data_IF_496424434486
#
_entry.id   IF_496424434486
#
_cell.length_a   1.000
_cell.length_b   1.000
_cell.length_c   1.000
_cell.angle_alpha   90.00
_cell.angle_beta   90.00
_cell.angle_gamma   90.00
#
_symmetry.space_group_name_H-M   'P 1'
#
loop_
_entity.id
_entity.type
_entity.pdbx_description
1 polymer ?
#
# COMPACT_ATOMS: atom_id res chain seq x y z
N UNK A 1 -3.86 -1.64 16.23
CA UNK A 1 -3.55 -3.18 17.01
C UNK A 1 -4.97 -4.06 16.65
N UNK A 2 -4.60 -4.80 16.78
CA UNK A 2 -5.93 -5.85 16.95
C UNK A 2 -6.38 -6.20 18.33
N UNK A 3 -7.55 -5.92 18.45
CA UNK A 3 -7.85 -6.22 20.01
C UNK A 3 -9.07 -7.12 19.87
N UNK A 4 -10.33 -7.15 21.31
CA UNK A 4 -11.50 -8.45 20.99
C UNK A 4 -12.92 -7.99 20.20
N UNK A 5 -12.34 -6.95 19.17
CA UNK A 5 -13.29 -6.65 18.25
C UNK A 5 -13.99 -7.93 17.79
N UNK A 6 -15.31 -8.72 17.76
CA UNK A 6 -16.11 -9.26 17.27
C UNK A 6 -16.04 -8.95 15.45
N UNK A 7 -15.32 -9.97 14.59
CA UNK A 7 -15.46 -9.46 12.75
C UNK A 7 -16.90 -9.37 12.78
N UNK A 8 -17.72 -8.10 12.33
CA UNK A 8 -18.62 -7.93 11.72
C UNK A 8 -18.46 -8.30 9.62
N UNK A 9 -19.69 -8.49 9.32
CA UNK A 9 -20.15 -8.28 7.79
C UNK A 9 -20.09 -6.85 7.02
N UNK A 10 -20.53 -6.15 8.04
CA UNK A 10 -21.05 -4.50 7.44
C UNK A 10 -19.36 -3.86 6.99
N UNK A 11 -18.20 -4.53 7.62
CA UNK A 11 -17.21 -3.51 7.43
C UNK A 11 -16.45 -4.29 6.92
N UNK A 12 -15.32 -3.73 5.90
CA UNK A 12 -14.03 -4.02 5.16
C UNK A 12 -13.02 -4.64 6.78
N UNK A 13 -12.50 -5.63 6.31
CA UNK A 13 -11.13 -6.61 7.11
C UNK A 13 -9.76 -6.54 6.50
N UNK A 14 -9.16 -5.55 7.00
CA UNK A 14 -7.49 -5.03 6.73
C UNK A 14 -6.93 -6.42 7.23
N UNK A 15 -5.85 -7.15 6.49
CA UNK A 15 -5.21 -7.99 7.07
C UNK A 15 -3.81 -7.68 6.50
N UNK A 16 -3.36 -7.50 7.34
CA UNK A 16 -1.43 -7.31 7.37
C UNK A 16 -1.18 -7.81 8.11
N UNK A 17 0.12 -8.33 6.97
CA UNK A 17 0.95 -9.41 8.27
C UNK A 17 2.17 -10.12 7.10
N UNK A 18 3.06 -10.03 7.73
CA UNK A 18 4.36 -10.74 7.09
C UNK A 18 4.69 -11.76 7.58
N UNK A 19 5.55 -12.57 7.18
CA UNK A 19 6.65 -13.43 7.55
C UNK A 19 8.22 -13.42 7.73
N UNK A 20 9.22 -13.69 8.46
CA UNK A 20 10.61 -14.09 8.48
C UNK A 20 11.06 -15.33 8.59
N UNK A 21 11.51 -14.94 7.13
CA UNK A 21 12.36 -16.43 6.16
C UNK A 21 14.16 -15.72 6.12
N UNK A 22 14.87 -17.04 7.01
CA UNK A 22 16.16 -16.78 7.04
C UNK A 22 16.78 -15.66 7.13
N UNK A 23 16.16 -14.80 8.30
CA UNK A 23 16.39 -13.19 8.26
C UNK A 23 15.80 -12.45 7.82
N UNK A 24 14.98 -12.09 6.47
CA UNK A 24 14.24 -11.09 6.08
C UNK A 24 13.16 -11.44 6.31
N UNK A 25 12.28 -10.42 6.41
CA UNK A 25 11.05 -10.16 6.38
C UNK A 25 9.87 -9.60 4.86
N UNK A 26 8.94 -10.28 4.81
CA UNK A 26 7.83 -10.40 3.94
C UNK A 26 7.16 -8.91 4.48
N UNK A 27 6.01 -8.61 3.76
CA UNK A 27 4.74 -7.62 4.27
C UNK A 27 3.79 -7.52 2.95
N UNK A 28 2.78 -7.93 3.56
CA UNK A 28 1.86 -7.99 2.40
C UNK A 28 0.33 -7.44 3.29
N UNK A 29 -0.37 -6.69 2.63
CA UNK A 29 -1.80 -6.11 2.81
C UNK A 29 -2.41 -6.51 2.09
N UNK A 30 -3.78 -6.69 2.69
CA UNK A 30 -5.27 -7.08 1.60
C UNK A 30 -6.56 -6.73 2.68
N UNK A 31 -7.28 -5.96 1.75
CA UNK A 31 -8.77 -5.80 2.44
C UNK A 31 -9.68 -6.76 2.15
N UNK A 32 -9.78 -7.61 3.02
CA UNK A 32 -11.53 -8.35 2.22
C UNK A 32 -12.95 -8.13 2.96
N UNK A 33 -13.79 -8.88 2.57
CA UNK A 33 -15.42 -8.69 2.72
C UNK A 33 -15.86 -9.78 3.10
N UNK A 34 -16.44 -10.09 4.35
CA UNK A 34 -16.95 -11.29 4.87
C UNK A 34 -18.29 -11.51 3.49
N UNK A 35 -19.05 -10.15 3.52
CA UNK A 35 -20.55 -9.88 2.60
C UNK A 35 -20.12 -8.90 1.59
N UNK A 36 -21.40 -8.97 0.39
CA UNK A 36 -21.02 -7.58 -0.35
C UNK A 36 -20.72 -6.23 0.22
N UNK A 37 -19.82 -5.57 -0.36
CA UNK A 37 -19.33 -4.50 0.47
C UNK A 37 -20.02 -3.03 -0.45
N UNK A 38 -20.38 -1.98 0.50
CA UNK A 38 -21.21 -0.84 0.32
C UNK A 38 -20.36 -0.40 -1.06
N UNK A 39 -21.25 0.38 -1.84
CA UNK A 39 -20.53 0.67 -3.03
C UNK A 39 -19.85 2.44 -2.52
N UNK A 40 -19.55 2.31 -0.91
CA UNK A 40 -18.42 3.85 -0.43
C UNK A 40 -17.21 2.76 -0.74
N UNK A 41 -17.49 1.39 0.09
CA UNK A 41 -16.03 0.34 0.07
C UNK A 41 -15.73 -0.24 -1.39
N UNK A 42 -16.12 -0.32 -2.08
CA UNK A 42 -16.01 -0.56 -3.69
C UNK A 42 -15.07 0.73 -4.29
N UNK A 43 -16.03 2.10 -3.98
CA UNK A 43 -15.34 3.45 -4.69
C UNK A 43 -14.16 3.89 -3.85
N UNK A 44 -13.56 3.04 -2.58
CA UNK A 44 -12.67 3.50 -1.95
C UNK A 44 -11.72 2.33 -2.42
N UNK A 45 -11.78 0.96 -2.26
CA UNK A 45 -11.10 -0.17 -3.04
C UNK A 45 -10.78 0.35 -4.60
N UNK A 46 -11.01 0.92 -5.58
CA UNK A 46 -10.97 0.70 -6.92
C UNK A 46 -9.77 2.00 -6.53
N UNK A 47 -10.35 3.22 -5.54
CA UNK A 47 -9.37 4.19 -5.80
C UNK A 47 -8.00 3.82 -5.21
N UNK A 48 -7.76 3.07 -4.33
CA UNK A 48 -6.82 2.76 -3.35
C UNK A 48 -6.08 1.49 -4.72
N UNK A 49 -6.46 0.72 -5.42
CA UNK A 49 -6.00 -0.24 -6.20
C UNK A 49 -5.37 0.27 -7.61
N UNK A 50 -5.99 2.00 -7.45
CA UNK A 50 -5.80 2.36 -9.04
C UNK A 50 -4.80 2.78 -8.36
N UNK A 51 -4.38 3.46 -7.18
CA UNK A 51 -3.31 4.58 -7.17
C UNK A 51 -1.99 3.40 -6.76
N UNK A 52 -2.21 2.41 -6.02
CA UNK A 52 -1.66 1.46 -6.14
C UNK A 52 -0.55 1.40 -7.50
N UNK A 53 -1.22 0.91 -8.32
CA UNK A 53 -1.15 0.60 -9.92
C UNK A 53 -0.33 2.08 -10.41
N UNK A 54 -0.87 2.81 -10.54
CA UNK A 54 0.37 4.52 -11.00
C UNK A 54 1.36 4.42 -10.47
N UNK A 55 1.36 3.62 -8.79
CA UNK A 55 2.75 4.02 -8.17
C UNK A 55 4.10 3.05 -8.75
N UNK A 56 3.25 1.85 -9.03
CA UNK A 56 4.12 0.82 -10.09
C UNK A 56 4.42 0.94 -11.22
N UNK A 57 3.93 1.98 -12.41
CA UNK A 57 3.78 2.26 -13.33
C UNK A 57 4.94 3.32 -13.22
N UNK A 58 5.14 4.18 -12.35
CA UNK A 58 6.22 5.38 -12.43
C UNK A 58 7.57 4.50 -11.66
N UNK A 59 7.28 4.08 -10.69
CA UNK A 59 8.67 3.61 -9.60
C UNK A 59 9.52 3.39 -10.68
N UNK A 60 10.94 3.48 -10.25
CA UNK A 60 12.19 3.40 -11.11
C UNK A 60 13.09 3.77 -10.43
N UNK A 61 14.82 3.27 -10.18
CA UNK A 61 15.87 4.14 -9.73
C UNK A 61 15.81 5.07 -10.56
N UNK A 62 16.26 6.14 -10.01
CA UNK A 62 16.88 7.20 -10.25
C UNK A 62 15.52 8.47 -9.75
N UNK A 63 14.63 8.16 -10.07
CA UNK A 63 13.43 9.02 -9.27
C UNK A 63 13.53 9.06 -7.64
N UNK A 64 13.07 10.23 -7.03
CA UNK A 64 12.90 11.09 -5.87
C UNK A 64 11.66 10.12 -5.17
N UNK A 65 11.81 9.40 -4.00
CA UNK A 65 10.86 8.38 -3.48
C UNK A 65 9.60 9.67 -3.28
N UNK A 66 9.22 10.79 -2.99
CA UNK A 66 8.34 11.84 -2.72
C UNK A 66 7.81 12.06 -4.18
N UNK A 67 8.04 11.97 -5.00
CA UNK A 67 8.01 11.97 -6.63
C UNK A 67 6.86 10.44 -6.73
N UNK A 68 7.46 9.46 -6.39
CA UNK A 68 6.23 8.15 -6.29
C UNK A 68 4.93 7.98 -5.01
N UNK A 69 5.53 8.55 -4.34
CA UNK A 69 4.54 9.21 -2.98
C UNK A 69 2.74 10.26 -3.40
N UNK A 70 4.01 10.89 -4.30
CA UNK A 70 3.05 12.44 -4.99
C UNK A 70 2.06 11.68 -5.60
N UNK A 71 2.41 10.37 -6.91
CA UNK A 71 1.25 10.27 -7.97
C UNK A 71 0.15 9.27 -7.40
N UNK A 72 0.83 8.59 -6.00
CA UNK A 72 -0.56 7.51 -5.58
C UNK A 72 -1.01 8.66 -4.48
N UNK A 73 -0.58 9.60 -3.87
CA UNK A 73 -1.48 10.41 -3.13
C UNK A 73 -2.07 11.55 -3.91
N UNK A 74 -1.74 11.75 -5.26
CA UNK A 74 -2.82 12.63 -6.15
C UNK A 74 -3.94 11.81 -6.54
N UNK A 75 -3.41 10.38 -6.84
CA UNK A 75 -4.68 9.57 -6.99
C UNK A 75 -5.81 10.12 -6.52
N UNK A 76 -5.84 9.66 -5.09
CA UNK A 76 -6.57 9.41 -3.88
C UNK A 76 -7.01 10.96 -4.02
N UNK A 77 -6.43 12.08 -3.60
CA UNK A 77 -6.50 13.38 -3.50
C UNK A 77 -7.84 13.93 -4.49
N UNK A 78 -7.13 13.52 -5.66
CA UNK A 78 -8.44 13.94 -7.17
C UNK A 78 -9.67 13.33 -7.13
N UNK A 79 -9.75 12.04 -6.25
CA UNK A 79 -11.30 11.18 -5.65
C UNK A 79 -11.86 11.93 -5.10
N UNK A 80 -11.36 12.78 -3.81
CA UNK A 80 -12.40 13.46 -2.79
C UNK A 80 -11.50 12.58 -1.40
N UNK A 81 -10.49 11.84 -1.55
CA UNK A 81 -9.91 11.02 -0.14
C UNK A 81 -9.00 11.65 0.28
N UNK A 82 -8.49 12.47 -0.04
CA UNK A 82 -6.99 13.09 0.07
C UNK A 82 -6.03 12.67 1.70
N UNK A 83 -7.39 13.39 2.73
CA UNK A 83 -7.78 13.59 3.99
C UNK A 83 -7.15 12.26 4.62
N UNK A 84 -8.06 10.88 4.01
CA UNK A 84 -7.89 9.90 5.00
C UNK A 84 -6.96 8.86 3.82
N UNK A 85 -5.70 9.66 3.78
CA UNK A 85 -4.33 8.92 3.67
C UNK A 85 -3.36 9.58 4.25
N UNK A 86 -3.68 9.17 5.55
CA UNK A 86 -2.54 9.70 6.56
C UNK A 86 -1.30 9.22 6.70
N UNK A 87 -0.76 8.33 5.65
CA UNK A 87 0.99 7.98 5.68
C UNK A 87 1.33 7.89 4.62
N UNK A 88 2.61 7.57 4.64
CA UNK A 88 3.49 7.66 3.44
C UNK A 88 3.16 6.14 2.83
N UNK A 89 3.84 6.37 1.46
CA UNK A 89 3.13 5.72 0.40
C UNK A 89 3.95 4.28 0.61
N UNK A 90 4.56 4.10 1.36
CA UNK A 90 5.76 2.88 2.20
C UNK A 90 7.16 3.08 2.56
N UNK A 91 7.68 2.21 2.90
CA UNK A 91 8.99 2.08 3.45
C UNK A 91 9.96 0.86 2.92
N UNK A 92 11.13 0.68 3.20
CA UNK A 92 12.09 -0.54 2.62
C UNK A 92 11.50 -1.69 4.12
N UNK A 93 12.18 -2.96 3.06
CA UNK A 93 11.89 -4.03 3.91
C UNK A 93 12.59 -4.90 3.84
N UNK A 94 13.71 -5.59 4.53
CA UNK A 94 15.17 -6.50 4.53
C UNK A 94 15.31 -6.95 6.12
N UNK A 95 16.10 -6.90 6.68
CA UNK A 95 16.37 -7.48 8.27
C UNK A 95 15.69 -7.17 9.15
N UNK A 96 14.71 -6.00 8.74
CA UNK A 96 13.72 -5.78 9.68
C UNK A 96 12.68 -5.22 8.67
N UNK A 97 11.23 -5.45 9.59
CA UNK A 97 10.32 -4.75 8.47
C UNK A 97 10.03 -3.28 7.89
N UNK A 98 10.28 -2.51 9.03
CA UNK A 98 10.74 -0.94 8.79
C UNK A 98 11.91 -0.83 8.17
N UNK A 99 12.54 -0.13 7.49
CA UNK A 99 14.05 -0.10 7.03
C UNK A 99 13.95 1.18 6.14
N UNK A 100 15.08 2.11 5.48
CA UNK A 100 15.36 2.94 4.87
C UNK A 100 14.95 2.05 3.30
N UNK A 101 14.40 2.78 2.54
CA UNK A 101 14.30 4.05 2.67
C UNK A 101 12.34 4.06 2.68
N UNK A 102 11.82 5.31 3.08
CA UNK A 102 10.66 6.15 3.10
C UNK A 102 10.20 6.24 2.15
N UNK A 103 8.56 6.03 1.63
CA UNK A 103 8.45 6.16 0.50
C UNK A 103 7.32 7.11 0.84
N UNK A 104 7.78 8.55 0.97
CA UNK A 104 6.97 9.83 1.29
C UNK A 104 7.16 10.83 1.17
N UNK A 105 6.87 11.93 1.46
CA UNK A 105 6.95 13.26 1.45
C UNK A 105 8.08 14.26 2.38
N UNK A 106 7.98 12.83 3.29
CA UNK A 106 9.04 13.70 4.57
C UNK A 106 10.59 12.92 4.23
N UNK A 107 11.90 13.92 4.21
CA UNK A 107 13.26 13.51 3.68
C UNK A 107 13.40 12.44 2.73
N UNK A 108 13.09 13.11 1.66
CA UNK A 108 13.10 12.40 0.21
C UNK A 108 14.64 11.36 0.02
N UNK A 109 14.35 10.26 -0.75
CA UNK A 109 15.96 10.17 -1.11
C UNK A 109 15.85 9.51 -2.52
N UNK A 110 16.67 9.65 -3.67
CA UNK A 110 16.67 8.77 -4.08
C UNK A 110 16.79 7.52 -4.48
N UNK A 111 15.68 7.14 -4.98
CA UNK A 111 16.12 5.44 -5.46
C UNK A 111 16.55 5.22 -5.63
N UNK A 112 17.49 3.86 -5.77
CA UNK A 112 18.68 3.18 -6.54
C UNK A 112 17.56 1.65 -6.80
N UNK A 113 18.16 0.97 -7.90
CA UNK A 113 18.07 -0.55 -8.04
C UNK A 113 18.90 -1.60 -7.13
N UNK A 114 18.14 -2.18 -6.43
CA UNK A 114 18.11 -2.90 -5.53
C UNK A 114 17.71 -3.20 -4.15
N UNK A 115 17.04 -1.72 -4.04
CA UNK A 115 16.02 -1.50 -3.09
C UNK A 115 14.77 -2.41 -3.32
N UNK A 116 14.51 -2.71 -2.10
CA UNK A 116 12.83 -3.44 -1.67
C UNK A 116 11.85 -2.73 -0.63
N UNK A 117 11.06 -1.89 -1.14
CA UNK A 117 10.56 -1.66 -0.37
C UNK A 117 8.50 -1.79 -0.66
N UNK A 118 7.61 -1.35 0.51
CA UNK A 118 6.59 -1.78 0.43
C UNK A 118 5.87 -0.78 -1.02
N UNK A 119 4.74 -0.54 -1.44
CA UNK A 119 3.77 0.20 -2.03
C UNK A 119 2.21 -0.07 -1.34
N UNK A 120 1.75 0.69 -0.46
CA UNK A 120 1.03 0.65 0.47
C UNK A 120 -0.23 1.47 0.67
N UNK A 121 -0.83 2.03 -0.43
CA UNK A 121 -1.80 3.07 -0.39
C UNK A 121 -3.23 2.55 0.37
N UNK A 122 -3.42 3.56 1.00
CA UNK A 122 -4.81 3.87 1.63
C UNK A 122 -5.64 4.49 2.04
N UNK A 123 -7.11 4.19 2.24
CA UNK A 123 -8.12 5.52 2.53
C UNK A 123 -8.38 4.96 3.85
N UNK A 124 -8.71 5.46 5.03
CA UNK A 124 -9.28 5.27 6.28
C UNK A 124 -10.58 6.29 6.65
N UNK A 125 -11.65 5.84 6.48
CA UNK A 125 -12.95 6.46 6.83
C UNK A 125 -13.49 6.94 8.23
N UNK A 126 -12.79 7.96 9.28
CA UNK A 126 -13.24 7.72 10.66
C UNK A 126 -14.75 7.26 11.35
N UNK A 127 -14.74 5.67 11.77
CA UNK A 127 -15.74 5.45 12.15
C UNK A 127 -16.54 4.73 11.75
N UNK A 128 -15.83 4.46 10.16
CA UNK A 128 -16.83 3.14 9.22
C UNK A 128 -15.51 1.94 8.73
N UNK A 129 -14.43 2.37 9.10
CA UNK A 129 -13.26 1.33 8.31
C UNK A 129 -12.41 1.89 7.12
N UNK A 130 -11.58 0.90 6.97
CA UNK A 130 -10.86 1.68 5.46
C UNK A 130 -10.24 0.08 5.13
N UNK A 131 -9.39 0.89 3.88
CA UNK A 131 -8.82 -0.16 2.86
C UNK A 131 -7.22 0.17 2.55
N UNK A 132 -6.68 -1.01 2.63
CA UNK A 132 -5.27 -0.40 2.24
C UNK A 132 -5.10 -1.85 1.55
N UNK A 133 -4.08 -1.64 0.63
CA UNK A 133 -3.41 -2.75 -0.15
C UNK A 133 -2.17 -2.67 -0.35
N UNK A 134 -1.26 -3.54 -0.12
CA UNK A 134 0.33 -3.59 -0.15
C UNK A 134 0.53 -4.58 -1.05
N UNK A 135 1.79 -4.33 -1.69
CA UNK A 135 3.04 -5.23 -2.26
C UNK A 135 4.47 -4.72 -2.05
N UNK A 136 5.35 -5.45 -1.50
CA UNK A 136 6.27 -5.45 -1.90
C UNK A 136 7.21 -5.56 -3.37
N UNK A 137 7.66 -4.60 -3.48
CA UNK A 137 8.54 -4.17 -5.16
C UNK A 137 10.24 -4.29 -4.83
N UNK A 138 11.21 -4.64 -5.94
CA UNK A 138 12.00 -4.56 -6.02
C UNK A 138 12.09 -3.48 -7.38
N UNK A 139 12.75 -2.68 -6.46
CA UNK A 139 13.21 -1.49 -7.63
C UNK A 139 14.35 -1.65 -8.18
N UNK A 140 14.10 -2.00 -10.05
CA UNK A 140 14.88 -1.55 -10.99
C UNK A 140 15.39 -0.89 -12.18
N UNK A 141 16.39 -1.14 -12.39
CA UNK A 141 16.70 0.02 -13.76
C UNK A 141 15.62 0.79 -14.30
N UNK A 142 14.77 0.44 -14.78
CA UNK A 142 13.61 0.27 -15.48
C UNK A 142 12.46 -0.22 -14.60
N UNK A 143 11.32 0.29 -13.73
CA UNK A 143 10.31 -0.06 -13.40
C UNK A 143 10.48 -0.61 -11.93
N UNK A 144 9.59 -1.47 -11.92
CA UNK A 144 9.66 -2.78 -10.43
C UNK A 144 9.73 -4.02 -10.79
N UNK A 145 9.91 -4.95 -9.93
CA UNK A 145 9.28 -6.56 -10.01
C UNK A 145 8.94 -6.26 -8.58
N UNK A 146 7.45 -7.42 -8.76
CA UNK A 146 7.14 -7.50 -7.80
C UNK A 146 7.23 -9.12 -7.10
N UNK A 147 7.29 -8.54 -6.15
CA UNK A 147 7.83 -9.85 -5.13
C UNK A 147 6.98 -10.53 -4.20
N UNK A 148 5.85 -9.56 -3.97
CA UNK A 148 4.72 -10.64 -3.60
C UNK A 148 3.56 -11.02 -4.78
N UNK A 149 3.08 -11.69 -5.29
CA UNK A 149 2.54 -12.80 -6.16
C UNK A 149 0.75 -13.21 -6.03
N UNK A 150 -0.02 -12.37 -5.10
CA UNK A 150 -1.15 -13.04 -4.67
C UNK A 150 -2.00 -12.31 -5.73
N UNK A 151 -2.57 -13.19 -6.44
CA UNK A 151 -3.41 -12.21 -7.16
C UNK A 151 -5.03 -11.77 -6.67
N UNK A 152 -5.56 -12.02 -5.89
CA UNK A 152 -6.46 -11.53 -5.26
C UNK A 152 -6.60 -10.18 -4.99
N UNK A 153 -7.39 -9.56 -5.85
CA UNK A 153 -8.39 -8.05 -5.95
C UNK A 153 -9.37 -8.44 -6.57
N UNK A 154 -10.13 -7.65 -5.74
CA UNK A 154 -11.33 -7.19 -5.78
C UNK A 154 -11.37 -6.64 -7.18
N UNK A 155 -12.26 -6.74 -8.28
CA UNK A 155 -12.93 -5.43 -9.34
C UNK A 155 -13.90 -5.52 -9.77
N UNK A 156 -13.92 -4.08 -8.77
CA UNK A 156 -15.56 -3.26 -9.07
C UNK A 156 -15.58 -2.01 -9.62
#
# INVERSE_FOLDING_TARGET
>A
MAGDKKISTDEPIVLDMGVKLNGYCSDITRTVFLSEPSTEFKKIYSVVREAQKEAFEVMRAGLMSDEVDGVARDVIKKRGYGEYFGHALGHGVGLATHEAPRIGPLKPVRLEAGMIVTVEPGIYLPGKGGVRLEEMVLIQETGVELLTKDPNFYQF
#
